data_IF_361251160064
#
_entry.id   IF_361251160064
#
_cell.length_a   1.000
_cell.length_b   1.000
_cell.length_c   1.000
_cell.angle_alpha   90.00
_cell.angle_beta   90.00
_cell.angle_gamma   90.00
#
_symmetry.space_group_name_H-M   'P 1'
#
loop_
_entity.id
_entity.type
_entity.pdbx_description
1 polymer ?
#
# COMPACT_ATOMS: atom_id res chain seq x y z
N UNK A 1 -2.88 -0.42 -23.05
CA UNK A 1 -2.43 0.97 -23.10
C UNK A 1 -2.57 0.73 -21.37
N UNK A 2 -1.25 1.17 -21.01
CA UNK A 2 -0.63 1.59 -19.55
C UNK A 2 -0.66 2.92 -19.37
N UNK A 3 -1.50 2.91 -18.46
CA UNK A 3 -1.99 4.66 -17.98
C UNK A 3 -1.16 5.28 -16.65
N UNK A 4 -0.35 6.44 -16.63
CA UNK A 4 0.41 6.84 -15.86
C UNK A 4 -0.30 8.09 -15.22
N UNK A 5 -0.66 8.07 -13.63
CA UNK A 5 -1.60 9.60 -13.47
C UNK A 5 -0.22 9.54 -12.48
N UNK A 6 -0.36 11.26 -12.41
CA UNK A 6 0.05 12.52 -11.41
C UNK A 6 -0.91 12.22 -10.50
N UNK A 7 0.10 12.63 -9.11
CA UNK A 7 -0.22 12.92 -7.92
C UNK A 7 -1.38 14.16 -7.72
N UNK A 8 -1.79 14.48 -8.62
CA UNK A 8 -2.57 16.08 -8.71
C UNK A 8 -3.47 15.33 -8.95
N UNK A 9 -5.16 16.45 -8.53
CA UNK A 9 -5.70 16.56 -8.70
C UNK A 9 -6.54 17.97 -9.19
N UNK A 10 -8.11 17.85 -9.45
CA UNK A 10 -8.63 19.28 -9.54
C UNK A 10 -10.00 19.28 -9.31
N UNK A 11 -10.08 20.77 -8.65
CA UNK A 11 -11.26 20.85 -7.73
C UNK A 11 -12.49 21.19 -8.43
N UNK A 12 -12.40 21.28 -9.76
CA UNK A 12 -13.54 21.98 -10.71
C UNK A 12 -13.73 23.02 -10.96
N UNK A 13 -13.00 24.32 -10.11
CA UNK A 13 -13.04 25.11 -9.95
C UNK A 13 -11.59 26.24 -10.65
N UNK A 14 -11.10 25.92 -11.27
CA UNK A 14 -9.66 26.03 -12.15
C UNK A 14 -8.70 25.81 -10.89
N UNK A 15 -8.11 25.42 -9.73
CA UNK A 15 -7.44 25.24 -8.96
C UNK A 15 -6.97 23.61 -9.08
N UNK A 16 -5.44 23.51 -9.43
CA UNK A 16 -5.04 21.52 -9.65
C UNK A 16 -4.77 21.73 -8.11
N UNK A 17 -4.64 20.22 -7.64
CA UNK A 17 -4.38 20.12 -6.00
C UNK A 17 -3.15 19.03 -5.97
N UNK A 18 -2.32 19.39 -4.89
CA UNK A 18 -0.74 18.46 -4.82
C UNK A 18 -1.88 17.47 -4.11
N UNK A 19 -1.85 16.25 -4.16
CA UNK A 19 -2.48 14.71 -3.73
C UNK A 19 -1.45 13.70 -2.90
N UNK A 20 -1.71 13.38 -2.04
CA UNK A 20 -0.43 12.34 -1.94
C UNK A 20 -0.92 11.14 -2.89
N UNK A 21 0.40 10.70 -3.39
CA UNK A 21 0.39 9.48 -4.41
C UNK A 21 -0.41 8.29 -3.61
N UNK A 22 -0.23 7.59 -2.13
CA UNK A 22 -0.75 6.63 -1.77
C UNK A 22 -2.13 6.57 -1.74
N UNK A 23 -2.91 7.34 -2.03
CA UNK A 23 -4.17 7.93 -1.75
C UNK A 23 -4.77 7.82 -3.39
N UNK A 24 -4.12 8.48 -4.36
CA UNK A 24 -4.21 8.27 -5.62
C UNK A 24 -4.37 6.37 -6.15
N UNK A 25 -3.41 6.10 -5.51
CA UNK A 25 -3.48 4.73 -5.75
C UNK A 25 -4.43 3.97 -5.24
N UNK A 26 -4.52 3.93 -3.71
CA UNK A 26 -5.60 3.06 -3.38
C UNK A 26 -7.20 3.73 -4.30
N UNK A 27 -7.60 4.67 -4.08
CA UNK A 27 -8.55 5.27 -4.93
C UNK A 27 -8.56 4.57 -6.43
N UNK A 28 -7.65 4.62 -6.89
CA UNK A 28 -7.58 4.12 -7.91
C UNK A 28 -7.85 2.70 -8.38
N UNK A 29 -7.38 1.81 -7.64
CA UNK A 29 -7.47 0.33 -7.30
C UNK A 29 -9.05 -0.04 -6.46
N UNK A 30 -9.05 0.72 -5.84
CA UNK A 30 -10.92 0.35 -5.06
C UNK A 30 -11.93 0.89 -6.53
N UNK A 31 -11.55 1.91 -7.12
CA UNK A 31 -12.64 1.79 -8.66
C UNK A 31 -12.86 0.97 -9.89
N UNK A 32 -11.61 0.39 -9.90
CA UNK A 32 -11.46 -0.74 -10.42
C UNK A 32 -11.70 -2.14 -10.29
N UNK A 33 -11.52 -2.44 -8.52
CA UNK A 33 -11.95 -3.33 -7.94
C UNK A 33 -13.29 -3.59 -8.18
N UNK A 34 -14.12 -2.76 -8.87
CA UNK A 34 -15.91 -2.87 -8.90
C UNK A 34 -15.97 -3.41 -9.92
N UNK A 35 -15.22 -4.22 -10.84
CA UNK A 35 -15.30 -4.51 -12.13
C UNK A 35 -14.09 -5.91 -12.41
N UNK A 36 -13.00 -5.82 -11.76
CA UNK A 36 -12.01 -6.87 -12.09
C UNK A 36 -11.73 -6.83 -10.83
N UNK A 37 -10.64 -8.19 -10.50
CA UNK A 37 -9.30 -8.61 -9.77
C UNK A 37 -8.80 -7.83 -9.57
N UNK A 38 -8.00 -6.83 -8.88
CA UNK A 38 -6.91 -6.03 -8.30
C UNK A 38 -6.03 -6.02 -7.76
N UNK A 39 -4.97 -6.39 -7.58
CA UNK A 39 -3.66 -5.92 -7.01
C UNK A 39 -3.41 -4.96 -7.24
N UNK A 40 -3.28 -4.08 -5.94
CA UNK A 40 -2.20 -3.03 -5.87
C UNK A 40 -0.79 -3.18 -5.24
N UNK A 41 0.34 -2.83 -5.87
CA UNK A 41 1.88 -2.51 -5.47
C UNK A 41 2.23 -1.77 -4.90
N UNK A 42 2.35 -1.32 -3.58
CA UNK A 42 2.98 -0.60 -3.31
C UNK A 42 5.03 -0.04 -3.45
N UNK A 43 5.24 0.47 -4.15
CA UNK A 43 6.61 -0.21 -3.88
C UNK A 43 7.25 1.32 -3.04
N UNK A 44 8.56 0.83 -2.61
CA UNK A 44 8.77 1.05 -1.43
C UNK A 44 10.39 1.15 -1.54
N UNK A 45 11.27 1.74 -0.62
CA UNK A 45 12.37 2.09 -0.41
C UNK A 45 13.05 0.98 0.27
N UNK A 46 12.14 0.04 0.98
CA UNK A 46 12.46 -1.24 1.48
C UNK A 46 12.00 -2.55 1.29
N UNK A 47 12.34 -3.55 1.36
CA UNK A 47 11.93 -4.66 0.42
C UNK A 47 10.22 -5.13 0.91
N UNK A 48 9.93 -4.45 1.95
CA UNK A 48 8.32 -4.63 2.60
C UNK A 48 8.77 -4.24 3.85
N UNK A 49 7.46 -4.42 4.61
CA UNK A 49 7.35 -4.07 5.81
C UNK A 49 8.00 -4.63 7.03
N UNK A 50 9.17 -4.13 7.69
CA UNK A 50 9.98 -4.89 8.45
C UNK A 50 9.79 -4.58 10.37
N UNK A 51 9.85 -5.83 10.78
CA UNK A 51 10.32 -6.24 11.72
C UNK A 51 10.97 -5.36 12.88
N UNK A 52 12.22 -5.18 11.96
CA UNK A 52 13.63 -4.57 12.72
C UNK A 52 13.57 -3.57 11.73
N UNK A 53 13.68 -2.15 11.84
CA UNK A 53 13.90 -0.87 10.47
C UNK A 53 15.60 -1.42 10.23
N UNK A 54 16.38 -1.61 11.20
CA UNK A 54 17.42 -1.78 10.61
C UNK A 54 17.94 -3.07 9.77
N UNK A 55 17.16 -4.20 10.02
CA UNK A 55 17.36 -5.70 9.27
C UNK A 55 16.09 -5.62 8.08
N UNK A 56 17.08 -5.48 6.91
CA UNK A 56 15.91 -5.23 5.83
C UNK A 56 15.35 -7.70 5.45
N UNK A 57 16.10 -8.38 6.29
CA UNK A 57 15.82 -9.78 6.06
C UNK A 57 14.58 -10.40 6.98
N UNK A 58 14.14 -8.94 8.21
CA UNK A 58 13.19 -8.80 8.99
C UNK A 58 11.80 -8.43 8.27
N UNK A 59 11.71 -8.78 6.85
CA UNK A 59 10.31 -8.83 6.47
C UNK A 59 9.09 -9.46 6.59
N UNK A 60 8.01 -8.74 7.42
CA UNK A 60 6.86 -9.32 7.84
C UNK A 60 5.79 -9.80 6.35
N UNK A 61 5.86 -11.26 5.97
CA UNK A 61 5.04 -11.93 5.05
C UNK A 61 3.99 -11.41 4.34
N UNK A 62 2.91 -11.42 5.75
CA UNK A 62 1.59 -10.60 5.79
C UNK A 62 1.23 -10.31 7.15
N UNK A 63 0.51 -8.94 6.96
CA UNK A 63 -0.32 -8.54 7.90
C UNK A 63 -1.93 -8.45 7.08
N UNK A 64 -2.18 -8.67 8.50
CA UNK A 64 -3.81 -8.46 8.91
C UNK A 64 -4.63 -7.84 9.48
N UNK A 65 -5.36 -6.95 9.49
CA UNK A 65 -6.12 -6.07 10.61
C UNK A 65 -5.41 -6.11 12.32
N UNK A 66 -5.99 -7.49 12.69
CA UNK A 66 -5.25 -7.53 13.77
C UNK A 66 -4.13 -7.34 13.83
N UNK A 67 -3.00 -7.86 13.48
CA UNK A 67 -1.66 -8.27 13.34
C UNK A 67 -1.17 -6.32 13.27
N UNK A 68 -1.80 -6.02 12.34
CA UNK A 68 -1.40 -4.00 11.87
C UNK A 68 -1.91 -3.66 13.49
N UNK A 69 -2.83 -3.73 14.46
CA UNK A 69 -3.19 -3.70 15.66
C UNK A 69 -2.06 -3.97 16.74
N UNK A 70 -1.61 -4.98 16.67
CA UNK A 70 -0.79 -5.43 17.53
C UNK A 70 0.86 -4.76 17.00
N UNK A 71 1.16 -4.90 16.38
CA UNK A 71 2.49 -4.04 15.78
C UNK A 71 2.45 -2.35 15.65
N UNK A 72 1.40 -2.06 15.73
CA UNK A 72 1.05 -0.53 16.30
C UNK A 72 1.37 -0.21 17.52
N UNK A 73 0.42 -1.07 18.33
CA UNK A 73 0.42 -0.83 19.75
C UNK A 73 1.62 -1.22 20.31
N UNK A 74 2.94 -1.82 19.89
CA UNK A 74 4.05 -2.76 20.38
C UNK A 74 4.95 -1.62 19.81
N UNK A 75 4.78 -0.50 19.14
CA UNK A 75 5.35 0.20 18.03
C UNK A 75 6.59 -0.02 17.25
N UNK A 76 6.38 -1.49 16.82
CA UNK A 76 7.18 -1.97 15.81
C UNK A 76 6.62 -0.76 14.33
N UNK A 77 5.50 -1.09 13.78
CA UNK A 77 4.86 0.04 12.77
C UNK A 77 4.78 1.27 13.46
N UNK A 78 5.49 2.10 12.93
CA UNK A 78 5.21 3.45 13.49
C UNK A 78 5.43 4.70 12.19
N UNK A 79 5.48 5.76 12.94
CA UNK A 79 5.74 6.97 11.32
C UNK A 79 5.02 7.00 10.29
N UNK A 80 5.52 7.37 8.91
CA UNK A 80 4.83 7.36 7.54
C UNK A 80 4.83 5.68 7.03
N UNK A 81 4.62 4.97 7.95
CA UNK A 81 4.17 3.55 7.50
C UNK A 81 3.00 3.33 8.06
N UNK A 82 2.15 3.56 9.11
CA UNK A 82 0.86 3.76 9.35
C UNK A 82 0.00 4.04 8.22
N UNK A 83 -0.10 5.28 7.80
CA UNK A 83 -1.12 6.04 7.22
C UNK A 83 -0.79 4.40 5.89
N UNK A 84 0.37 4.12 5.14
CA UNK A 84 0.68 3.73 4.12
C UNK A 84 -0.14 2.34 3.99
N UNK A 85 0.02 1.66 4.94
CA UNK A 85 -0.74 -0.03 5.89
C UNK A 85 -2.15 0.28 6.23
N UNK A 86 -2.80 1.52 6.30
CA UNK A 86 -4.15 1.67 6.37
C UNK A 86 -4.66 1.85 5.43
N UNK A 87 -3.99 2.82 4.31
CA UNK A 87 -4.91 2.81 3.01
C UNK A 87 -4.67 1.46 2.55
N UNK A 88 -3.93 0.43 2.82
CA UNK A 88 -3.74 -0.63 2.05
C UNK A 88 -4.22 -1.55 2.63
N UNK A 89 -5.17 -1.57 4.23
CA UNK A 89 -6.32 -2.22 4.73
C UNK A 89 -7.46 -1.69 4.82
N UNK A 90 -7.56 -0.36 4.12
CA UNK A 90 -9.05 0.19 3.73
C UNK A 90 -9.09 -0.10 2.10
N UNK A 91 -8.07 -0.51 1.01
CA UNK A 91 -8.28 -1.07 -0.24
C UNK A 91 -8.72 -2.31 -0.53
N UNK A 92 -8.15 -3.20 0.78
CA UNK A 92 -8.59 -4.48 1.10
C UNK A 92 -10.69 -4.69 1.43
N UNK A 93 -10.65 -3.78 2.01
CA UNK A 93 -12.18 -4.13 2.66
C UNK A 93 -12.80 -3.77 1.56
N UNK A 94 -12.28 -2.71 0.66
CA UNK A 94 -13.33 -2.22 0.10
C UNK A 94 -13.69 -3.44 -1.32
N UNK A 95 -12.92 -3.82 -1.45
CA UNK A 95 -13.00 -5.20 -2.75
C UNK A 95 -11.90 -5.58 -3.68
N UNK A 96 -10.71 -4.70 -3.12
CA UNK A 96 -9.37 -4.94 -4.04
C UNK A 96 -8.61 -6.42 -3.45
N UNK A 97 -8.45 -7.21 -4.26
CA UNK A 97 -7.93 -8.65 -4.02
C UNK A 97 -7.08 -8.71 -3.28
N UNK A 98 -5.96 -7.90 -3.01
CA UNK A 98 -4.61 -7.54 -2.41
C UNK A 98 -3.88 -6.52 -2.37
N UNK A 99 -3.02 -5.94 -1.55
CA UNK A 99 -2.01 -4.79 -1.53
C UNK A 99 -0.95 -5.42 -1.18
N UNK A 100 -0.04 -5.47 -1.93
CA UNK A 100 1.63 -5.67 -1.37
C UNK A 100 2.67 -4.72 -1.36
N UNK A 101 3.38 -4.66 -0.45
CA UNK A 101 4.35 -3.65 -0.28
C UNK A 101 5.91 -4.00 -0.53
N UNK A 102 6.33 -3.39 -1.25
CA UNK A 102 7.57 -3.98 -1.50
C UNK A 102 8.58 -2.71 -2.33
N UNK A 103 9.62 -3.38 -2.87
CA UNK A 103 10.77 -2.85 -3.58
C UNK A 103 10.80 -2.52 -5.00
N UNK A 104 10.91 -2.06 -5.37
CA UNK A 104 10.76 -1.98 -7.19
C UNK A 104 11.89 -2.70 -7.42
N UNK A 105 12.81 -2.89 -7.36
CA UNK A 105 13.61 -4.02 -7.66
C UNK A 105 13.35 -5.58 -7.44
N UNK A 106 12.35 -5.62 -6.58
CA UNK A 106 11.80 -6.81 -6.23
C UNK A 106 10.47 -7.20 -7.20
N UNK A 107 10.09 -6.52 -8.11
CA UNK A 107 8.77 -6.35 -8.57
C UNK A 107 8.54 -7.82 -9.55
N UNK A 108 7.70 -8.26 -9.55
CA UNK A 108 7.58 -9.75 -10.18
C UNK A 108 8.24 -10.53 -9.45
N UNK A 109 8.53 -10.98 -8.57
CA UNK A 109 9.13 -11.61 -7.51
C UNK A 109 8.07 -11.65 -6.30
N UNK A 110 7.16 -13.36 -6.62
CA UNK A 110 5.57 -13.18 -5.71
C UNK A 110 6.23 -13.39 -4.05
N UNK A 111 7.68 -13.83 -4.28
CA UNK A 111 7.70 -14.45 -2.82
C UNK A 111 8.28 -13.05 -1.65
N UNK A 112 8.61 -11.95 -2.65
CA UNK A 112 8.94 -11.02 -2.28
C UNK A 112 8.37 -10.04 -1.20
N UNK A 113 8.13 -9.34 -0.56
CA UNK A 113 7.19 -7.99 0.03
C UNK A 113 6.42 -8.44 0.95
N UNK A 114 5.68 -7.53 1.59
CA UNK A 114 4.49 -7.98 2.67
C UNK A 114 2.91 -7.15 2.18
N UNK A 115 2.60 -8.51 2.10
CA UNK A 115 0.93 -9.02 1.33
C UNK A 115 0.04 -7.95 2.40
N UNK A 116 -0.96 -7.32 2.32
CA UNK A 116 -2.13 -7.11 2.93
C UNK A 116 -3.08 -7.70 2.95
N UNK A 117 -3.71 -8.34 3.69
CA UNK A 117 -4.74 -8.78 3.59
C UNK A 117 -6.10 -8.90 5.16
N UNK A 118 -7.19 -9.17 4.71
CA UNK A 118 -8.19 -9.30 5.70
C UNK A 118 -7.86 -10.41 6.42
#
# INVERSE_FOLDING_TARGET
LTPVLAPLTFDGAGTMLNTNADTIASETARALAKADNVTLVYCFEKPGVLANPDDDNSVIPTITRSLFLRLTADGTISGGMLPKIENALAAVEAGVKKVVITKADCLGNNNSGTTISL
#
